data_IF_395440765620
#
_entry.id   IF_395440765620
#
_cell.length_a   1.000
_cell.length_b   1.000
_cell.length_c   1.000
_cell.angle_alpha   90.00
_cell.angle_beta   90.00
_cell.angle_gamma   90.00
#
_symmetry.space_group_name_H-M   'P 1'
#
loop_
_entity.id
_entity.type
_entity.pdbx_description
1 polymer ?
#
# COMPACT_ATOMS: atom_id res chain seq x y z
N UNK A 1 5.18 -14.26 -15.65
CA UNK A 1 5.58 -14.73 -13.96
C UNK A 1 4.90 -16.03 -13.54
N UNK A 2 5.78 -15.88 -12.96
CA UNK A 2 5.44 -17.37 -11.72
C UNK A 2 4.63 -16.56 -10.60
N UNK A 3 4.12 -17.91 -10.05
CA UNK A 3 3.18 -17.43 -8.97
C UNK A 3 4.06 -16.77 -7.59
N UNK A 4 5.70 -17.66 -7.95
CA UNK A 4 6.55 -17.28 -6.32
C UNK A 4 6.82 -15.88 -6.83
N UNK A 5 7.00 -15.32 -8.29
CA UNK A 5 7.40 -13.96 -8.83
C UNK A 5 6.28 -12.82 -8.10
N UNK A 6 4.91 -13.14 -8.50
CA UNK A 6 3.45 -12.63 -7.97
C UNK A 6 3.58 -12.41 -5.94
N UNK A 7 3.74 -13.94 -5.77
CA UNK A 7 3.99 -13.80 -3.98
C UNK A 7 5.15 -12.64 -3.23
N UNK A 8 6.08 -12.40 -4.32
CA UNK A 8 7.32 -11.41 -3.63
C UNK A 8 7.13 -10.27 -4.13
N UNK A 9 6.26 -9.78 -4.96
CA UNK A 9 6.02 -8.57 -5.41
C UNK A 9 4.92 -8.15 -4.69
N UNK A 10 4.17 -9.43 -3.97
CA UNK A 10 3.00 -9.01 -3.24
C UNK A 10 3.59 -8.69 -1.62
N UNK A 11 4.35 -9.02 -1.40
CA UNK A 11 5.14 -9.31 0.10
C UNK A 11 5.61 -7.71 0.03
N UNK A 12 6.62 -7.59 -1.10
CA UNK A 12 6.83 -5.77 -1.02
C UNK A 12 6.12 -4.71 -1.19
N UNK A 13 5.23 -5.10 -1.83
CA UNK A 13 4.11 -3.90 -2.17
C UNK A 13 3.30 -3.68 -0.26
N UNK A 14 3.34 -4.82 0.50
CA UNK A 14 2.69 -5.15 1.63
C UNK A 14 3.80 -4.15 2.07
N UNK A 15 4.98 -4.78 2.56
CA UNK A 15 5.93 -3.98 3.27
C UNK A 15 6.26 -2.31 2.93
N UNK A 16 6.19 -2.13 1.50
CA UNK A 16 6.09 -0.86 1.22
C UNK A 16 4.48 0.11 2.06
N UNK A 17 3.11 -0.28 2.16
CA UNK A 17 2.41 0.40 2.14
C UNK A 17 2.47 -0.03 4.21
N UNK A 18 3.13 -0.73 4.67
CA UNK A 18 3.37 -0.85 5.98
C UNK A 18 4.47 0.58 6.46
N UNK A 19 5.36 0.99 5.76
CA UNK A 19 6.45 1.84 5.73
C UNK A 19 5.75 3.43 5.67
N UNK A 20 5.12 3.26 4.30
CA UNK A 20 3.99 4.40 4.56
C UNK A 20 2.66 4.89 5.27
N UNK A 21 2.28 3.83 5.95
CA UNK A 21 1.02 3.73 7.32
C UNK A 21 2.29 4.53 8.66
N UNK A 22 3.31 3.62 8.72
CA UNK A 22 4.06 4.74 9.89
C UNK A 22 4.26 6.06 9.40
N UNK A 23 4.75 6.42 8.28
CA UNK A 23 5.45 7.90 7.88
C UNK A 23 3.82 8.64 8.10
N UNK A 24 2.74 7.76 7.59
CA UNK A 24 1.70 8.64 7.77
C UNK A 24 1.33 8.96 9.09
N UNK A 25 1.28 8.45 10.11
CA UNK A 25 1.02 8.52 11.63
C UNK A 25 2.32 9.24 12.41
N UNK A 26 3.57 9.80 11.83
CA UNK A 26 4.43 10.79 11.88
C UNK A 26 4.22 12.00 11.39
N UNK A 27 3.57 12.01 10.51
CA UNK A 27 3.33 13.72 9.47
C UNK A 27 3.01 13.99 9.86
N UNK A 28 2.80 16.01 10.62
CA UNK A 28 2.36 16.40 11.31
C UNK A 28 1.33 16.71 10.44
N UNK A 29 1.60 16.62 8.70
CA UNK A 29 0.38 17.24 7.81
C UNK A 29 -0.73 16.14 7.56
N UNK A 30 -0.26 15.11 8.36
CA UNK A 30 -1.60 13.82 8.46
C UNK A 30 -2.43 13.82 9.65
N UNK A 31 -1.84 14.06 10.31
CA UNK A 31 -2.29 14.39 12.08
C UNK A 31 -3.50 15.30 12.46
N UNK A 32 -3.89 16.37 10.99
CA UNK A 32 -4.62 16.84 11.60
C UNK A 32 -6.46 16.17 11.57
N UNK A 33 -7.37 16.35 11.62
CA UNK A 33 -8.64 15.36 11.10
C UNK A 33 -8.80 15.55 9.75
N UNK A 34 -9.56 14.31 8.97
CA UNK A 34 -8.93 14.86 7.64
C UNK A 34 -7.81 14.61 6.67
N UNK A 35 -6.67 15.28 7.54
CA UNK A 35 -5.51 15.33 6.71
C UNK A 35 -4.80 14.15 5.93
N UNK A 36 -5.14 12.77 6.34
CA UNK A 36 -5.23 11.50 6.25
C UNK A 36 -5.54 11.79 4.97
N UNK A 37 -7.04 11.83 4.08
CA UNK A 37 -7.33 11.92 2.91
C UNK A 37 -6.61 12.95 1.76
N UNK A 38 -6.25 13.65 3.02
CA UNK A 38 -5.17 14.95 1.32
C UNK A 38 -3.61 14.77 1.51
N UNK A 39 -3.12 13.23 2.42
CA UNK A 39 -1.78 13.00 2.42
C UNK A 39 -2.09 12.41 1.27
N UNK A 40 -0.38 12.79 0.10
CA UNK A 40 -0.01 11.77 -1.24
C UNK A 40 0.65 10.60 -0.07
N UNK A 41 0.75 10.40 0.64
CA UNK A 41 1.17 8.75 1.31
C UNK A 41 -0.19 7.85 1.35
N UNK A 42 -1.63 8.70 1.60
CA UNK A 42 -2.78 8.01 1.83
C UNK A 42 -3.03 6.89 0.22
N UNK A 43 -2.89 7.94 -0.79
CA UNK A 43 -3.09 7.94 -2.10
C UNK A 43 -2.17 6.73 -2.56
N UNK A 44 -1.15 7.00 -2.17
CA UNK A 44 -0.29 5.34 -2.25
C UNK A 44 -0.50 4.68 -2.26
N UNK A 45 -1.02 4.32 -0.35
CA UNK A 45 -1.29 3.11 0.13
C UNK A 45 -2.41 2.80 -0.56
N UNK A 46 -3.39 3.47 -0.72
CA UNK A 46 -4.70 3.00 -1.38
C UNK A 46 -4.22 2.36 -3.10
N UNK A 47 -3.83 3.10 -3.94
CA UNK A 47 -2.92 2.51 -5.18
C UNK A 47 -2.31 1.23 -4.59
N UNK A 48 -1.46 1.28 -3.44
CA UNK A 48 -1.20 0.10 -3.00
C UNK A 48 -1.62 -1.59 -2.96
N UNK A 49 -2.86 -0.97 -2.35
CA UNK A 49 -4.05 -1.92 -1.69
C UNK A 49 -4.52 -2.28 -3.26
N UNK A 50 -4.73 -1.74 -3.88
CA UNK A 50 -5.33 -2.01 -5.37
C UNK A 50 -4.90 -2.92 -6.78
N UNK A 51 -3.35 -2.98 -6.34
CA UNK A 51 -2.13 -3.21 -6.93
C UNK A 51 -2.09 -4.32 -6.30
N UNK A 52 -2.04 -4.75 -4.59
CA UNK A 52 -1.74 -6.15 -4.07
C UNK A 52 -3.59 -6.79 -4.66
N UNK A 53 -4.15 -6.26 -4.51
CA UNK A 53 -5.37 -7.03 -5.05
C UNK A 53 -5.90 -7.78 -6.43
N UNK A 54 -5.26 -7.00 -7.05
CA UNK A 54 -4.99 -7.24 -8.87
C UNK A 54 -3.84 -8.85 -8.39
N UNK A 55 -2.87 -8.44 -8.07
CA UNK A 55 -1.66 -9.40 -7.90
C UNK A 55 -2.58 -10.86 -7.04
N UNK A 56 -3.11 -10.40 -6.24
CA UNK A 56 -3.82 -11.72 -5.27
C UNK A 56 -4.76 -12.61 -6.45
N UNK A 57 -5.46 -11.57 -6.70
CA UNK A 57 -6.24 -12.32 -7.81
C UNK A 57 -5.68 -12.61 -9.21
N UNK A 58 -4.52 -12.40 -9.77
CA UNK A 58 -3.56 -13.21 -10.50
C UNK A 58 -2.79 -14.27 -10.10
N UNK A 59 -2.75 -14.81 -8.48
CA UNK A 59 -2.23 -16.22 -8.01
C UNK A 59 -3.42 -16.56 -7.86
N UNK A 60 -4.46 -16.48 -7.88
CA UNK A 60 -5.86 -17.39 -7.48
C UNK A 60 -6.66 -18.05 -8.68
N UNK A 61 -6.26 -17.03 -9.69
CA UNK A 61 -6.75 -17.54 -11.28
C UNK A 61 -5.82 -18.52 -11.56
#
# INVERSE_FOLDING_TARGET
MSIDDLQEQVENLKNEMDQLEEVCDTLPACSEDDACKTCETYKKIDSLNDQIEELEEKIES
#
